data_IF_819754159707
#
_entry.id   IF_819754159707
#
_cell.length_a   1.000
_cell.length_b   1.000
_cell.length_c   1.000
_cell.angle_alpha   90.00
_cell.angle_beta   90.00
_cell.angle_gamma   90.00
#
_symmetry.space_group_name_H-M   'P 1'
#
loop_
_entity.id
_entity.type
_entity.pdbx_description
1 polymer ?
#
# COMPACT_ATOMS: atom_id res chain seq x y z
N UNK A 1 -0.49 -4.98 -33.58
CA UNK A 1 0.36 -5.91 -33.11
C UNK A 1 -0.29 -6.50 -31.67
N UNK A 2 -0.61 -7.99 -31.17
CA UNK A 2 -1.11 -8.59 -30.14
C UNK A 2 0.10 -9.33 -29.43
N UNK A 3 -0.34 -8.49 -28.03
CA UNK A 3 0.55 -9.07 -26.69
C UNK A 3 -0.03 -9.40 -25.96
N UNK A 4 -0.28 -10.69 -24.94
CA UNK A 4 -0.57 -10.79 -23.89
C UNK A 4 0.13 -10.60 -22.42
N UNK A 5 0.12 -10.04 -21.82
CA UNK A 5 0.31 -9.73 -20.57
C UNK A 5 -0.07 -10.53 -19.01
N UNK A 6 0.45 -11.26 -18.96
CA UNK A 6 0.04 -12.24 -17.77
C UNK A 6 0.51 -12.19 -16.32
N UNK A 7 1.95 -11.93 -16.25
CA UNK A 7 2.87 -12.20 -15.33
C UNK A 7 3.10 -11.11 -14.56
N UNK A 8 2.10 -9.87 -14.33
CA UNK A 8 2.49 -8.78 -13.65
C UNK A 8 1.10 -8.48 -13.09
N UNK A 9 1.47 -7.89 -11.42
CA UNK A 9 0.37 -7.42 -10.61
C UNK A 9 -0.24 -6.22 -11.15
N UNK A 10 -0.04 -5.09 -11.88
CA UNK A 10 0.33 -4.80 -12.46
C UNK A 10 0.87 -4.06 -13.72
N UNK A 11 0.45 -3.46 -15.33
CA UNK A 11 0.87 -2.72 -15.40
C UNK A 11 0.94 -0.88 -15.43
N UNK A 12 2.33 -0.65 -15.39
CA UNK A 12 2.65 0.34 -15.28
C UNK A 12 2.30 1.96 -16.36
N UNK A 13 3.37 1.30 -17.45
CA UNK A 13 3.72 1.69 -19.08
C UNK A 13 4.07 1.07 -19.83
N UNK A 14 3.26 1.77 -20.88
CA UNK A 14 3.50 0.72 -22.11
C UNK A 14 4.36 1.85 -23.32
N UNK A 15 5.54 1.38 -23.52
CA UNK A 15 6.40 2.41 -24.24
C UNK A 15 6.47 1.60 -25.30
N UNK A 16 6.34 2.18 -26.34
CA UNK A 16 6.63 1.95 -27.67
C UNK A 16 8.11 3.03 -28.72
N UNK A 17 8.67 2.49 -29.29
CA UNK A 17 9.69 3.14 -30.03
C UNK A 17 9.12 3.30 -31.22
N UNK A 18 9.13 4.62 -31.61
CA UNK A 18 8.29 4.90 -32.98
C UNK A 18 9.29 5.81 -33.79
N UNK A 19 9.22 6.39 -35.00
CA UNK A 19 10.09 6.90 -35.84
C UNK A 19 8.27 7.71 -36.56
N UNK A 20 8.33 8.43 -37.45
CA UNK A 20 7.54 8.78 -38.49
C UNK A 20 8.36 9.59 -39.72
N UNK A 21 7.91 9.45 -40.91
CA UNK A 21 8.21 10.63 -42.03
C UNK A 21 7.15 11.54 -42.68
N UNK A 22 7.35 12.67 -42.64
CA UNK A 22 6.56 13.53 -43.58
C UNK A 22 6.82 13.24 -45.24
N UNK A 23 6.80 12.49 -45.69
CA UNK A 23 6.91 12.41 -47.42
C UNK A 23 8.55 12.34 -47.76
N UNK A 24 9.50 11.62 -48.51
CA UNK A 24 10.17 11.77 -48.81
C UNK A 24 10.56 13.03 -49.45
N UNK A 25 11.82 14.18 -49.28
CA UNK A 25 12.02 15.59 -49.60
C UNK A 25 12.24 16.00 -51.29
N UNK A 26 11.89 14.69 -51.88
CA UNK A 26 11.74 14.92 -53.46
C UNK A 26 10.39 14.78 -53.89
N UNK A 27 9.49 14.52 -53.19
CA UNK A 27 7.92 14.47 -53.58
C UNK A 27 7.37 15.61 -52.72
N UNK A 28 7.19 16.46 -53.08
CA UNK A 28 6.34 17.85 -52.13
C UNK A 28 4.96 17.36 -52.12
N UNK A 29 4.52 16.41 -50.62
CA UNK A 29 3.09 16.62 -50.72
C UNK A 29 2.26 17.66 -50.16
N UNK A 30 1.90 18.71 -50.77
CA UNK A 30 1.13 19.62 -50.32
C UNK A 30 -0.06 20.14 -50.57
N UNK A 31 -1.14 18.80 -50.85
CA UNK A 31 -2.43 18.66 -50.65
C UNK A 31 -3.80 17.57 -49.74
N UNK A 32 -2.90 17.26 -48.47
CA UNK A 32 -3.79 16.76 -48.25
C UNK A 32 -4.35 16.75 -46.53
N UNK A 33 -5.54 17.42 -45.90
CA UNK A 33 -5.82 17.05 -44.76
C UNK A 33 -5.68 15.41 -43.63
N UNK A 34 -4.72 14.99 -44.34
CA UNK A 34 -4.64 13.46 -44.00
C UNK A 34 -3.89 13.14 -43.11
N UNK A 35 -4.27 12.20 -41.70
CA UNK A 35 -3.54 11.89 -41.06
C UNK A 35 -3.48 10.31 -40.70
N UNK A 36 -1.96 10.01 -40.09
CA UNK A 36 -1.41 8.74 -39.95
C UNK A 36 -2.21 8.51 -38.66
N UNK A 37 -2.41 7.65 -38.16
CA UNK A 37 -2.76 7.67 -36.33
C UNK A 37 -2.18 6.24 -35.77
N UNK A 38 -1.27 6.18 -34.48
CA UNK A 38 -0.90 5.05 -33.72
C UNK A 38 -2.22 5.37 -32.62
N UNK A 39 -2.76 4.05 -32.37
CA UNK A 39 -3.84 4.17 -31.34
C UNK A 39 -3.09 2.89 -30.23
N UNK A 40 -2.91 3.01 -28.81
CA UNK A 40 -2.17 2.00 -27.76
C UNK A 40 -3.67 1.55 -27.18
N UNK A 41 -3.86 0.18 -26.97
CA UNK A 41 -5.17 -0.27 -26.04
C UNK A 41 -4.60 -1.04 -25.65
N UNK A 42 -5.17 -1.41 -24.41
CA UNK A 42 -4.92 -2.29 -23.62
C UNK A 42 -6.05 -2.87 -22.65
N UNK A 43 -6.10 -4.01 -22.90
CA UNK A 43 -7.84 -4.79 -22.58
C UNK A 43 -8.89 -4.06 -23.47
N UNK A 44 -8.73 -4.07 -24.72
CA UNK A 44 -9.66 -3.09 -25.46
C UNK A 44 -10.11 -1.68 -25.07
N UNK A 45 -9.00 -1.02 -24.18
CA UNK A 45 -9.57 0.36 -24.00
C UNK A 45 -8.48 0.71 -24.52
N UNK A 46 -9.16 2.12 -25.45
CA UNK A 46 -8.16 3.36 -25.40
C UNK A 46 -7.34 4.31 -24.92
N UNK A 47 -6.00 3.96 -24.69
CA UNK A 47 -5.86 4.97 -23.31
C UNK A 47 -4.30 5.79 -23.95
N UNK A 48 -4.04 5.82 -25.54
CA UNK A 48 -3.40 7.07 -25.64
C UNK A 48 -3.85 6.77 -27.50
N UNK A 49 -3.68 7.71 -28.18
CA UNK A 49 -3.20 7.75 -29.12
C UNK A 49 -2.70 9.29 -30.45
N UNK A 50 -1.75 8.62 -31.13
CA UNK A 50 -1.07 9.68 -31.99
C UNK A 50 -1.14 10.13 -33.21
N UNK A 51 -0.90 11.46 -33.35
CA UNK A 51 -1.74 11.80 -35.05
C UNK A 51 -0.35 12.42 -35.30
N UNK A 52 0.15 12.15 -36.36
CA UNK A 52 0.95 13.13 -37.65
C UNK A 52 0.20 14.32 -37.88
N UNK A 53 0.73 15.39 -38.20
CA UNK A 53 0.30 16.79 -38.07
C UNK A 53 0.26 17.04 -39.72
N UNK A 54 -1.28 17.53 -39.83
CA UNK A 54 -1.44 17.75 -41.33
C UNK A 54 -0.55 19.02 -41.79
N UNK A 55 -0.02 19.23 -42.50
CA UNK A 55 0.76 20.25 -43.63
C UNK A 55 2.69 19.79 -42.81
N UNK A 56 2.95 18.66 -42.61
CA UNK A 56 3.96 18.74 -40.94
C UNK A 56 5.40 18.87 -41.93
N UNK A 57 5.33 19.44 -43.11
CA UNK A 57 6.79 19.70 -43.75
C UNK A 57 7.50 20.97 -42.99
N UNK A 58 6.53 21.78 -42.39
CA UNK A 58 6.93 22.95 -42.17
C UNK A 58 6.92 22.96 -40.72
N UNK A 59 6.08 22.32 -40.02
CA UNK A 59 5.74 21.97 -38.30
C UNK A 59 7.19 21.72 -37.70
N UNK A 60 6.98 22.52 -36.28
CA UNK A 60 8.51 22.02 -35.55
C UNK A 60 8.04 21.08 -34.49
N UNK A 61 6.53 20.61 -34.71
CA UNK A 61 6.18 19.86 -33.95
C UNK A 61 5.33 19.08 -35.40
N UNK A 62 5.82 17.27 -35.70
CA UNK A 62 4.79 16.66 -36.28
C UNK A 62 4.14 15.60 -36.24
N UNK A 63 4.03 15.55 -34.76
CA UNK A 63 3.06 15.11 -34.53
C UNK A 63 2.91 15.47 -33.16
N UNK A 64 1.02 14.92 -32.65
CA UNK A 64 0.14 15.74 -31.83
C UNK A 64 -0.11 14.06 -30.85
N UNK A 65 0.20 14.40 -29.76
CA UNK A 65 0.10 13.07 -28.25
C UNK A 65 -1.71 13.48 -27.85
N UNK A 66 -2.35 12.43 -27.64
CA UNK A 66 -3.55 12.49 -26.97
C UNK A 66 -3.79 11.27 -25.86
N UNK A 67 -3.80 11.33 -24.70
CA UNK A 67 -3.74 10.74 -23.79
C UNK A 67 -5.38 10.75 -23.49
N UNK A 68 -5.94 8.92 -23.10
CA UNK A 68 -7.20 9.12 -22.43
C UNK A 68 -7.40 7.88 -21.48
N UNK A 69 -8.58 8.27 -20.87
CA UNK A 69 -9.24 6.91 -19.63
C UNK A 69 -8.04 7.40 -18.65
N UNK A 70 -7.81 8.07 -18.48
CA UNK A 70 -6.65 8.15 -17.12
C UNK A 70 -5.25 8.60 -17.32
N UNK A 71 -4.93 7.94 -18.67
CA UNK A 71 -3.20 7.96 -18.86
C UNK A 71 -2.76 9.08 -19.21
N UNK A 72 -1.53 9.23 -19.01
CA UNK A 72 -1.08 10.66 -18.89
C UNK A 72 0.83 9.60 -19.54
N UNK A 73 1.57 11.13 -20.39
CA UNK A 73 2.98 10.35 -20.51
C UNK A 73 4.05 11.02 -21.01
N UNK A 74 4.97 10.73 -21.94
CA UNK A 74 5.85 11.82 -22.22
C UNK A 74 5.24 12.13 -23.89
N UNK A 75 5.38 13.65 -23.51
CA UNK A 75 5.15 14.49 -24.81
C UNK A 75 6.80 14.92 -25.47
N UNK A 76 7.60 13.89 -26.07
CA UNK A 76 8.56 13.79 -26.54
C UNK A 76 8.24 14.64 -27.87
N UNK A 77 8.67 16.16 -27.45
CA UNK A 77 9.13 17.07 -28.98
C UNK A 77 9.66 16.29 -30.10
N UNK A 78 8.79 15.97 -31.15
CA UNK A 78 9.37 15.25 -32.53
C UNK A 78 10.13 15.84 -33.27
N UNK A 79 11.24 15.93 -33.21
CA UNK A 79 12.48 16.98 -33.90
C UNK A 79 13.29 15.77 -34.97
N UNK A 80 12.38 16.07 -36.06
CA UNK A 80 13.40 15.42 -37.06
C UNK A 80 12.82 14.41 -37.76
N UNK A 81 12.94 14.28 -39.27
CA UNK A 81 12.42 12.58 -40.14
C UNK A 81 13.12 11.84 -39.48
N UNK A 82 12.25 10.68 -39.08
CA UNK A 82 13.23 9.23 -39.10
C UNK A 82 13.81 8.88 -37.63
N UNK A 83 13.76 10.08 -37.12
CA UNK A 83 14.42 9.38 -35.78
C UNK A 83 13.45 8.86 -34.78
N UNK A 84 14.41 7.76 -33.83
CA UNK A 84 13.83 7.20 -33.14
C UNK A 84 13.73 7.81 -31.88
N UNK A 85 12.26 7.67 -30.93
CA UNK A 85 11.85 8.10 -30.29
C UNK A 85 10.92 7.09 -28.97
N UNK A 86 11.48 7.07 -28.01
CA UNK A 86 9.93 6.22 -26.94
C UNK A 86 8.93 7.06 -26.73
N UNK A 87 7.97 6.97 -26.84
CA UNK A 87 6.82 7.14 -26.55
C UNK A 87 6.46 6.29 -25.35
N UNK A 88 6.24 6.93 -24.41
CA UNK A 88 5.91 6.19 -23.09
C UNK A 88 4.27 6.74 -22.57
N UNK A 89 3.48 5.65 -22.44
CA UNK A 89 2.09 6.02 -22.24
C UNK A 89 1.88 5.06 -21.15
N UNK A 90 1.59 5.98 -19.73
CA UNK A 90 1.60 5.44 -18.51
C UNK A 90 -0.14 5.59 -17.96
N UNK A 91 0.10 4.23 -17.87
CA UNK A 91 -1.66 3.23 -17.30
C UNK A 91 -2.19 4.03 -16.41
N UNK A 92 -3.61 4.62 -15.98
CA UNK A 92 -4.04 5.30 -14.37
C UNK A 92 -3.95 3.45 -13.57
N UNK A 93 -4.20 3.91 -12.70
CA UNK A 93 -4.16 2.88 -11.11
C UNK A 93 -5.48 2.28 -11.32
N UNK A 94 -6.46 2.38 -12.30
CA UNK A 94 -7.68 2.09 -12.09
C UNK A 94 -7.89 1.08 -14.07
N UNK A 95 -6.51 0.94 -14.06
CA UNK A 95 -6.42 -0.18 -15.58
C UNK A 95 -6.26 -1.22 -14.92
N UNK A 96 -6.61 -2.39 -15.66
CA UNK A 96 -6.84 -4.16 -15.36
C UNK A 96 -5.26 -4.67 -14.84
N UNK A 97 -4.83 -5.11 -14.08
CA UNK A 97 -3.63 -5.85 -13.77
C UNK A 97 -3.17 -6.85 -14.74
N UNK A 98 -3.85 -7.26 -15.86
CA UNK A 98 -3.56 -8.39 -17.00
C UNK A 98 -4.18 -7.66 -18.08
N UNK A 99 -3.72 -8.04 -19.33
CA UNK A 99 -4.65 -7.96 -20.33
C UNK A 99 -3.88 -7.58 -21.54
N UNK A 100 -4.37 -7.62 -22.53
CA UNK A 100 -3.89 -7.86 -24.19
C UNK A 100 -3.56 -6.33 -24.44
N UNK A 101 -2.67 -5.82 -25.11
CA UNK A 101 -1.76 -5.01 -25.56
C UNK A 101 -1.83 -4.75 -26.91
N UNK A 102 -2.76 -3.65 -27.48
CA UNK A 102 -2.87 -3.85 -28.79
C UNK A 102 -2.22 -1.98 -29.79
N UNK A 103 -1.51 -2.32 -30.63
CA UNK A 103 -1.28 -1.40 -31.13
C UNK A 103 -1.55 -1.29 -32.64
N UNK A 104 -2.93 0.04 -32.67
CA UNK A 104 -3.39 0.16 -34.41
C UNK A 104 -2.90 1.24 -34.70
N UNK A 105 -2.09 0.83 -35.79
CA UNK A 105 -1.83 2.07 -37.21
C UNK A 105 -2.89 1.87 -38.16
N UNK A 106 -3.48 3.58 -38.26
CA UNK A 106 -4.53 4.03 -39.67
C UNK A 106 -3.62 4.48 -40.17
N UNK A 107 -2.95 4.27 -41.65
CA UNK A 107 -2.12 4.82 -42.41
C UNK A 107 -2.62 5.68 -43.32
N UNK A 108 -2.74 7.01 -43.97
CA UNK A 108 -2.90 8.12 -44.60
C UNK A 108 -2.82 7.19 -46.10
N UNK A 109 -3.81 8.06 -47.06
CA UNK A 109 -3.75 7.17 -48.04
C UNK A 109 -2.22 7.74 -49.22
N UNK A 110 -1.83 8.38 -48.57
CA UNK A 110 -0.66 9.46 -50.01
C UNK A 110 0.61 8.62 -48.94
N UNK A 111 1.65 8.28 -50.55
CA UNK A 111 2.48 8.20 -50.71
C UNK A 111 3.54 8.97 -49.94
N UNK A 112 3.99 8.90 -48.70
CA UNK A 112 5.08 9.95 -47.61
C UNK A 112 4.23 9.66 -46.30
N UNK A 113 3.34 9.81 -46.03
CA UNK A 113 3.17 9.52 -44.04
C UNK A 113 3.16 8.29 -43.79
N UNK A 114 4.49 7.95 -43.59
CA UNK A 114 4.77 6.80 -42.65
C UNK A 114 5.01 6.48 -41.40
N UNK A 115 4.61 5.70 -41.00
CA UNK A 115 4.78 5.41 -39.04
C UNK A 115 5.35 4.18 -38.76
N UNK A 116 6.41 4.30 -38.13
CA UNK A 116 7.83 3.36 -37.39
C UNK A 116 7.61 2.88 -36.38
N UNK A 117 7.14 1.41 -36.16
CA UNK A 117 7.16 1.05 -34.66
C UNK A 117 8.50 0.16 -34.88
N UNK A 118 9.10 0.25 -33.52
CA UNK A 118 10.46 -0.47 -33.99
C UNK A 118 10.10 -1.65 -32.96
N UNK A 119 9.87 -0.95 -31.82
CA UNK A 119 9.60 -1.94 -30.32
C UNK A 119 9.18 -1.67 -29.35
N UNK A 120 8.23 -2.71 -28.36
CA UNK A 120 7.54 -2.48 -27.28
C UNK A 120 8.40 -2.99 -26.07
N UNK A 121 7.99 -2.26 -24.72
CA UNK A 121 7.97 -2.57 -23.94
C UNK A 121 7.30 -2.57 -22.80
N UNK A 122 6.61 -2.95 -21.97
CA UNK A 122 5.53 -3.14 -21.11
C UNK A 122 6.33 -3.23 -20.16
N UNK A 123 6.40 -2.17 -18.47
CA UNK A 123 6.89 -1.93 -17.59
C UNK A 123 5.60 -2.14 -16.74
N UNK A 124 5.86 -3.28 -15.82
CA UNK A 124 4.71 -3.93 -14.70
C UNK A 124 5.28 -3.82 -13.71
N UNK A 125 4.99 -4.00 -12.63
CA UNK A 125 4.46 -4.53 -11.36
C UNK A 125 4.29 -5.84 -11.13
N UNK A 126 5.54 -6.83 -10.31
CA UNK A 126 5.10 -8.17 -10.15
C UNK A 126 4.45 -8.14 -8.59
N UNK A 127 4.97 -7.24 -7.36
CA UNK A 127 4.03 -7.76 -6.67
C UNK A 127 3.80 -6.01 -6.03
N UNK A 128 2.27 -5.94 -5.92
CA UNK A 128 1.14 -4.87 -5.37
C UNK A 128 0.74 -5.66 -4.13
N UNK A 129 0.83 -5.45 -2.74
CA UNK A 129 0.74 -5.86 -1.53
C UNK A 129 -0.95 -5.64 -1.44
N UNK A 130 -1.42 -4.33 -1.41
CA UNK A 130 -2.71 -3.77 -0.77
C UNK A 130 -3.82 -3.21 -2.21
N UNK A 131 -2.61 -3.30 -3.17
CA UNK A 131 -3.71 -3.38 -4.60
C UNK A 131 -3.83 -1.76 -4.74
N UNK A 132 -3.08 -0.60 -4.45
CA UNK A 132 -3.25 0.53 -4.82
C UNK A 132 -2.60 1.30 -5.65
N UNK A 133 -1.76 0.19 -6.44
CA UNK A 133 -1.04 0.54 -7.91
C UNK A 133 -0.11 1.18 -7.97
N UNK A 134 0.95 0.99 -6.39
CA UNK A 134 2.16 1.57 -6.14
C UNK A 134 2.87 0.09 -6.08
N UNK A 135 4.24 -0.38 -7.04
CA UNK A 135 4.87 -1.18 -6.74
C UNK A 135 5.46 -1.39 -5.36
N UNK A 136 5.66 -2.68 -4.66
CA UNK A 136 5.90 -2.78 -2.84
C UNK A 136 7.12 -2.06 -3.21
N UNK A 137 8.41 -1.73 -4.24
CA UNK A 137 9.60 -1.25 -4.36
C UNK A 137 9.27 0.12 -4.31
N UNK A 138 8.36 0.29 -4.63
CA UNK A 138 8.18 1.90 -4.78
C UNK A 138 7.09 2.86 -3.66
N UNK A 139 6.28 2.02 -3.18
CA UNK A 139 5.40 1.79 -2.16
C UNK A 139 6.45 2.37 -0.72
N UNK A 140 6.29 2.68 0.15
CA UNK A 140 6.89 3.30 1.37
C UNK A 140 5.76 2.29 2.30
N UNK A 141 4.78 1.98 2.34
CA UNK A 141 3.75 1.27 3.05
C UNK A 141 3.04 0.33 2.12
N UNK A 142 3.48 -1.09 1.89
CA UNK A 142 3.21 -1.96 0.84
C UNK A 142 1.94 -2.47 0.99
N UNK A 143 1.85 -2.65 2.53
CA UNK A 143 0.36 -3.65 3.01
C UNK A 143 -0.84 -2.77 3.56
N UNK A 144 -0.14 -1.14 3.63
CA UNK A 144 -1.35 -0.42 4.07
C UNK A 144 -1.91 -0.28 5.26
N UNK A 145 -0.58 -0.75 6.20
CA UNK A 145 -1.53 -0.84 7.62
C UNK A 145 -0.93 0.35 8.48
N UNK A 146 -0.51 1.42 7.76
CA UNK A 146 -0.27 2.76 8.42
C UNK A 146 1.12 2.95 8.70
N UNK A 147 2.17 1.40 8.62
CA UNK A 147 3.47 1.41 9.52
C UNK A 147 4.38 1.78 8.19
N UNK A 148 5.54 1.92 8.08
CA UNK A 148 6.27 2.37 7.01
C UNK A 148 7.22 1.11 6.54
N UNK A 149 7.35 0.59 5.43
CA UNK A 149 8.06 -1.25 5.20
C UNK A 149 9.56 -0.45 5.71
N UNK A 150 10.09 0.41 5.68
CA UNK A 150 11.43 1.04 6.41
C UNK A 150 11.39 0.55 8.22
N UNK A 151 10.32 0.91 8.87
CA UNK A 151 10.38 0.28 10.32
C UNK A 151 10.06 -1.28 10.11
N UNK A 152 9.26 -1.77 9.28
CA UNK A 152 8.71 -2.96 9.31
C UNK A 152 9.67 -3.95 9.17
N UNK A 153 10.69 -3.84 7.98
CA UNK A 153 11.39 -4.63 7.44
C UNK A 153 12.76 -5.00 9.03
N UNK A 154 13.47 -6.29 8.49
CA UNK A 154 14.23 -7.02 9.06
C UNK A 154 15.60 -6.14 10.18
N UNK A 155 15.33 -4.57 9.96
CA UNK A 155 16.18 -3.50 10.99
C UNK A 155 15.72 -3.20 11.67
N UNK A 156 16.52 -2.95 12.67
CA UNK A 156 15.79 -1.80 14.25
C UNK A 156 16.25 -0.50 13.71
N UNK A 157 14.92 -0.02 12.80
CA UNK A 157 14.51 1.23 12.17
C UNK A 157 13.63 1.87 13.01
N UNK A 158 14.10 3.24 13.28
CA UNK A 158 13.09 3.74 14.30
C UNK A 158 12.90 4.89 13.16
N UNK A 159 11.60 5.73 14.05
CA UNK A 159 10.90 7.00 13.06
C UNK A 159 11.92 8.02 13.78
N UNK A 160 12.99 8.14 14.18
CA UNK A 160 14.05 9.67 14.05
C UNK A 160 15.03 9.23 13.05
N UNK A 161 14.94 7.84 12.40
CA UNK A 161 16.16 7.94 11.12
C UNK A 161 15.16 8.28 10.23
N UNK A 162 13.98 8.28 9.92
CA UNK A 162 13.13 8.49 8.99
C UNK A 162 13.09 10.48 8.96
N UNK A 163 13.43 10.43 7.39
CA UNK A 163 13.54 11.74 6.92
C UNK A 163 12.18 11.72 5.44
N UNK A 164 11.78 13.13 5.15
CA UNK A 164 10.82 12.96 4.25
C UNK A 164 11.02 12.54 2.55
N UNK A 165 10.46 11.36 2.78
CA UNK A 165 10.83 10.41 1.44
C UNK A 165 10.77 11.68 0.47
N UNK A 166 11.57 11.33 -1.22
CA UNK A 166 11.23 12.04 -2.17
C UNK A 166 11.57 11.09 -3.72
N UNK A 167 11.69 11.60 -4.75
CA UNK A 167 11.94 10.74 -5.98
C UNK A 167 10.88 9.78 -6.57
N UNK A 168 11.14 8.74 -6.29
CA UNK A 168 10.09 8.19 -7.39
C UNK A 168 9.12 7.15 -6.12
N UNK A 169 9.24 7.45 -4.96
CA UNK A 169 9.35 6.52 -3.82
C UNK A 169 7.49 7.46 -3.11
N UNK A 170 6.46 6.96 -2.85
CA UNK A 170 5.73 7.36 -1.92
C UNK A 170 4.70 6.40 -1.29
N UNK A 171 3.96 7.09 0.04
CA UNK A 171 2.69 6.14 0.46
C UNK A 171 1.36 6.45 -0.53
N UNK A 172 1.02 5.05 -0.35
CA UNK A 172 -0.30 4.48 -1.40
C UNK A 172 -1.64 5.10 -1.00
N UNK A 173 -2.68 4.82 -1.84
CA UNK A 173 -3.72 5.68 -1.50
C UNK A 173 -4.50 4.43 -0.30
N UNK A 174 -4.93 5.10 0.73
CA UNK A 174 -5.28 4.21 1.76
C UNK A 174 -4.45 4.00 3.05
N UNK A 175 -3.28 4.71 2.43
CA UNK A 175 -2.31 4.01 4.28
C UNK A 175 -2.44 5.66 4.95
N UNK A 176 -2.41 5.83 5.97
CA UNK A 176 -2.28 6.42 7.28
C UNK A 176 -0.50 7.06 7.75
N UNK A 177 0.02 5.82 7.04
CA UNK A 177 1.53 6.44 7.28
C UNK A 177 2.31 7.82 6.41
N UNK A 178 3.12 8.58 7.24
CA UNK A 178 3.57 9.70 6.83
C UNK A 178 4.45 9.77 5.68
N UNK A 179 4.66 10.08 4.65
CA UNK A 179 5.22 10.44 3.45
C UNK A 179 7.12 10.02 4.11
N UNK A 180 7.38 9.26 4.62
CA UNK A 180 8.76 8.78 4.86
C UNK A 180 9.98 7.70 4.26
N UNK A 181 10.85 7.91 4.70
CA UNK A 181 12.12 7.11 4.34
C UNK A 181 13.59 7.60 4.71
N UNK A 182 14.68 6.16 4.88
CA UNK A 182 15.13 6.51 5.03
C UNK A 182 16.17 7.25 4.64
N UNK A 183 16.04 8.08 3.29
CA UNK A 183 16.82 8.51 2.37
C UNK A 183 16.12 9.49 1.69
N UNK A 184 16.72 11.11 2.02
CA UNK A 184 14.97 11.97 0.75
C UNK A 184 16.23 12.46 -0.42
N UNK A 185 16.85 12.54 -1.34
CA UNK A 185 17.61 12.14 -2.23
C UNK A 185 18.98 11.12 -2.53
N UNK A 186 19.01 11.10 -3.70
CA UNK A 186 20.18 10.46 -4.88
C UNK A 186 21.56 10.31 -3.85
N UNK A 187 21.66 11.91 -3.45
CA UNK A 187 23.36 11.83 -2.66
C UNK A 187 22.95 10.94 -1.44
N UNK A 188 22.26 10.46 -0.78
CA UNK A 188 22.07 9.28 0.32
C UNK A 188 21.77 8.00 0.01
N UNK A 189 21.78 7.72 -1.35
CA UNK A 189 21.79 5.84 -1.41
C UNK A 189 23.23 5.92 -2.38
N UNK A 190 23.30 4.34 -2.59
CA UNK A 190 24.26 3.83 -3.39
C UNK A 190 24.09 3.75 -5.15
N UNK A 191 24.79 2.72 -5.55
CA UNK A 191 24.69 2.97 -7.06
C UNK A 191 23.55 2.08 -7.20
N UNK A 192 22.93 1.33 -6.33
CA UNK A 192 22.00 0.54 -6.68
C UNK A 192 20.60 1.05 -5.73
N UNK A 193 20.43 2.10 -5.53
CA UNK A 193 19.62 2.91 -4.95
C UNK A 193 19.08 2.05 -3.36
N UNK A 194 20.19 2.01 -2.98
CA UNK A 194 20.14 1.13 -0.96
C UNK A 194 20.90 2.60 -0.33
N UNK A 195 19.97 2.99 0.85
CA UNK A 195 20.06 4.05 1.90
C UNK A 195 21.42 3.81 2.02
N UNK A 196 22.30 5.28 2.76
CA UNK A 196 23.72 4.60 2.99
C UNK A 196 23.21 5.46 5.32
N UNK A 197 23.63 4.59 5.50
CA UNK A 197 23.16 4.78 6.73
C UNK A 197 24.38 5.25 7.83
N UNK A 198 24.60 5.94 8.68
CA UNK A 198 25.79 6.11 9.68
C UNK A 198 25.43 6.97 10.69
N UNK A 199 25.15 6.47 12.16
CA UNK A 199 25.66 4.59 12.35
C UNK A 199 24.85 3.79 11.76
N UNK A 200 24.98 2.70 11.38
CA UNK A 200 24.58 1.72 10.58
C UNK A 200 23.23 0.93 11.71
N UNK A 201 22.12 0.73 11.58
CA UNK A 201 21.16 0.00 12.40
C UNK A 201 21.61 -1.61 12.55
N UNK A 202 21.05 -2.21 13.76
CA UNK A 202 21.09 -3.45 13.50
C UNK A 202 20.06 -4.05 13.01
N UNK A 203 20.65 -5.24 12.05
CA UNK A 203 20.01 -5.78 10.86
C UNK A 203 20.14 -5.21 9.55
N UNK A 204 20.50 -3.83 9.41
CA UNK A 204 20.83 -3.27 8.39
C UNK A 204 22.26 -3.18 7.25
N UNK A 205 22.69 -3.25 6.25
CA UNK A 205 23.41 -2.89 5.69
C UNK A 205 23.36 -2.20 4.76
N UNK A 206 24.82 -1.26 4.42
CA UNK A 206 24.51 -0.34 3.23
C UNK A 206 25.14 -0.98 1.87
N UNK A 207 25.15 -2.38 2.34
CA UNK A 207 25.72 -2.81 0.93
C UNK A 207 24.35 -3.56 0.40
N UNK A 208 23.13 -4.53 1.05
CA UNK A 208 22.41 -5.13 0.94
C UNK A 208 20.95 -4.35 1.44
N UNK A 209 20.84 -3.32 2.34
CA UNK A 209 19.78 -3.03 2.57
C UNK A 209 19.05 -3.35 3.75
N UNK A 210 17.71 -3.82 4.30
CA UNK A 210 17.32 -4.81 4.97
C UNK A 210 16.46 -5.77 4.22
N UNK A 211 16.22 -6.95 4.59
CA UNK A 211 15.12 -8.05 4.53
C UNK A 211 13.50 -7.22 4.92
N UNK A 212 12.93 -7.98 4.52
CA UNK A 212 11.17 -7.43 4.10
C UNK A 212 10.49 -7.69 5.40
N UNK A 213 11.15 -7.98 6.39
CA UNK A 213 10.42 -8.05 7.91
C UNK A 213 9.15 -8.58 7.87
N UNK A 214 8.42 -7.76 7.92
CA UNK A 214 6.40 -7.57 8.53
C UNK A 214 5.93 -7.02 7.59
N UNK A 215 6.65 -5.95 6.81
CA UNK A 215 6.68 -5.29 5.55
C UNK A 215 5.29 -5.41 4.71
N UNK A 216 4.98 -6.85 4.37
CA UNK A 216 3.89 -7.47 3.71
C UNK A 216 2.32 -7.86 4.32
N UNK A 217 2.46 -8.09 5.85
CA UNK A 217 1.82 -9.30 6.93
C UNK A 217 0.29 -8.18 7.01
N UNK A 218 0.06 -6.96 6.78
CA UNK A 218 -1.14 -6.17 6.92
C UNK A 218 -1.60 -6.20 8.17
N UNK A 219 -0.43 -6.33 8.97
CA UNK A 219 -0.16 -5.73 10.83
C UNK A 219 0.47 -4.87 11.27
N UNK A 220 0.29 -3.66 11.49
CA UNK A 220 1.33 -2.95 11.98
C UNK A 220 2.18 -3.29 12.78
N UNK A 221 3.57 -3.11 12.28
CA UNK A 221 4.78 -3.77 13.86
C UNK A 221 4.29 -3.04 15.13
N UNK A 222 4.59 -3.06 16.13
CA UNK A 222 4.66 -2.50 17.24
C UNK A 222 5.57 -1.20 17.15
N UNK A 223 6.64 -0.89 16.74
CA UNK A 223 6.99 0.27 16.63
C UNK A 223 6.05 1.25 15.84
N UNK A 224 5.01 1.09 15.20
CA UNK A 224 4.36 2.07 14.30
C UNK A 224 3.07 2.02 16.01
N UNK A 225 2.88 1.40 16.25
CA UNK A 225 1.42 1.08 17.08
C UNK A 225 1.80 2.24 18.33
N UNK A 226 1.21 3.80 18.09
CA UNK A 226 1.08 4.79 18.91
C UNK A 226 -0.12 4.29 20.34
N UNK A 227 -0.67 3.10 20.43
CA UNK A 227 -1.18 2.48 21.70
C UNK A 227 -0.46 2.37 22.79
N UNK A 228 -0.29 3.40 23.73
CA UNK A 228 0.53 2.81 24.65
C UNK A 228 -0.06 2.16 25.78
N UNK A 229 -0.12 0.60 25.62
CA UNK A 229 0.21 -0.01 26.54
C UNK A 229 1.41 0.33 27.32
N UNK A 230 1.46 0.56 28.74
CA UNK A 230 2.69 0.72 29.05
C UNK A 230 3.62 -0.70 29.79
N UNK A 231 4.64 -0.63 29.10
CA UNK A 231 5.49 -1.70 28.73
C UNK A 231 5.23 -2.33 30.13
N UNK A 232 4.53 -3.43 30.24
CA UNK A 232 4.30 -4.26 31.30
C UNK A 232 5.83 -4.27 32.52
N UNK A 233 5.59 -3.40 33.69
CA UNK A 233 6.76 -3.43 34.64
C UNK A 233 7.10 -4.76 34.90
N UNK A 234 8.39 -5.56 34.31
CA UNK A 234 8.40 -6.63 34.70
C UNK A 234 9.23 -6.44 35.89
N UNK A 235 7.82 -6.99 36.95
CA UNK A 235 9.10 -7.62 37.97
C UNK A 235 9.11 -8.57 38.20
N UNK A 236 10.68 -9.18 38.41
CA UNK A 236 11.02 -10.12 38.25
C UNK A 236 10.44 -11.15 39.44
N UNK A 237 9.57 -10.57 40.49
CA UNK A 237 9.01 -10.96 41.43
C UNK A 237 7.97 -12.18 40.83
N UNK A 238 8.17 -13.62 41.09
CA UNK A 238 7.09 -14.55 40.68
C UNK A 238 5.52 -13.94 42.29
N UNK A 239 4.70 -13.20 41.58
CA UNK A 239 3.50 -12.59 42.46
C UNK A 239 2.64 -13.62 42.56
N UNK A 240 2.35 -14.73 44.05
CA UNK A 240 1.12 -15.44 43.41
C UNK A 240 -0.18 -14.91 43.85
N UNK A 241 -1.13 -15.68 43.09
CA UNK A 241 -2.62 -15.16 43.09
C UNK A 241 -3.19 -15.69 44.23
N UNK A 242 -4.10 -15.00 45.17
CA UNK A 242 -4.41 -14.75 46.55
C UNK A 242 -5.81 -15.80 46.66
N UNK A 243 -6.76 -14.81 45.74
CA UNK A 243 -8.27 -15.42 45.47
C UNK A 243 -8.22 -16.20 44.02
N UNK A 244 -9.34 -16.84 44.19
CA UNK A 244 -9.98 -17.91 42.82
C UNK A 244 -11.04 -18.60 43.58
N UNK A 245 -11.96 -18.78 42.48
CA UNK A 245 -12.64 -19.67 42.12
C UNK A 245 -12.60 -20.75 41.06
N UNK A 246 -12.69 -22.17 41.52
CA UNK A 246 -12.25 -22.92 40.40
C UNK A 246 -14.09 -24.08 40.52
N UNK A 247 -14.65 -24.58 39.26
CA UNK A 247 -15.02 -25.54 39.41
C UNK A 247 -14.39 -26.97 38.91
N UNK A 248 -13.01 -26.96 39.23
CA UNK A 248 -12.34 -28.04 39.54
C UNK A 248 -11.56 -29.12 40.54
N UNK A 249 -12.25 -28.69 41.22
CA UNK A 249 -11.81 -28.98 42.71
C UNK A 249 -10.42 -28.73 43.12
N UNK A 250 -9.31 -27.91 42.54
CA UNK A 250 -7.94 -27.71 42.77
C UNK A 250 -7.77 -26.80 43.71
N UNK A 251 -8.57 -26.10 44.68
CA UNK A 251 -8.10 -24.83 45.67
C UNK A 251 -8.01 -25.18 47.14
N UNK A 252 -6.63 -24.61 47.06
CA UNK A 252 -6.37 -24.80 48.51
C UNK A 252 -4.45 -25.67 48.11
N UNK A 253 -3.65 -25.23 49.34
CA UNK A 253 -2.34 -26.16 49.19
C UNK A 253 -2.48 -27.74 49.20
N UNK A 254 -3.71 -28.28 49.51
CA UNK A 254 -3.55 -29.72 49.42
C UNK A 254 -3.99 -29.95 47.96
N UNK A 255 -4.57 -29.60 46.92
CA UNK A 255 -5.31 -29.90 45.74
C UNK A 255 -4.69 -29.21 44.95
N UNK A 256 -2.86 -29.46 44.93
CA UNK A 256 -2.09 -28.65 43.98
C UNK A 256 -2.21 -26.83 43.57
N UNK A 257 -1.91 -26.75 44.95
CA UNK A 257 -1.72 -25.36 45.20
C UNK A 257 -2.16 -24.35 44.42
N UNK A 258 -3.82 -24.24 43.98
CA UNK A 258 -4.32 -23.39 42.94
C UNK A 258 -4.96 -22.33 44.52
N UNK A 259 -4.93 -21.19 44.09
CA UNK A 259 -4.69 -20.39 42.69
C UNK A 259 -3.09 -20.20 42.49
N UNK A 260 -2.44 -20.20 43.50
CA UNK A 260 -0.84 -19.98 43.69
C UNK A 260 -0.18 -19.98 43.44
N UNK A 261 -0.40 -21.12 41.90
CA UNK A 261 0.26 -21.61 41.04
C UNK A 261 0.65 -20.82 39.62
N UNK A 262 -0.32 -19.95 39.75
CA UNK A 262 -0.95 -18.80 38.95
C UNK A 262 -0.46 -17.46 39.40
N UNK A 263 0.58 -16.64 38.70
CA UNK A 263 1.24 -15.29 39.29
C UNK A 263 0.49 -14.30 38.51
N UNK A 264 0.89 -12.92 39.14
CA UNK A 264 0.23 -11.56 38.27
C UNK A 264 -1.19 -11.64 38.21
N UNK A 265 -1.62 -11.75 38.69
CA UNK A 265 -3.40 -11.56 39.03
C UNK A 265 -3.74 -11.16 40.27
N UNK A 266 -4.71 -10.12 40.96
CA UNK A 266 -5.95 -10.22 42.02
C UNK A 266 -6.63 -11.62 41.65
N UNK A 267 -7.16 -11.83 41.24
CA UNK A 267 -8.17 -12.81 41.14
C UNK A 267 -7.94 -13.90 40.42
N UNK A 268 -7.94 -15.18 40.16
CA UNK A 268 -8.24 -15.75 39.44
C UNK A 268 -9.54 -17.12 39.12
N UNK A 269 -10.06 -17.03 37.85
CA UNK A 269 -11.22 -18.10 38.24
C UNK A 269 -10.97 -18.91 36.95
N UNK A 270 -11.32 -20.00 37.66
CA UNK A 270 -11.10 -21.46 36.49
C UNK A 270 -12.14 -22.32 35.95
N UNK A 271 -12.15 -23.57 34.76
CA UNK A 271 -13.03 -23.74 34.60
C UNK A 271 -12.90 -24.75 33.31
N UNK A 272 -13.16 -25.94 32.65
CA UNK A 272 -12.80 -26.45 31.67
C UNK A 272 -14.25 -26.18 30.87
N UNK A 273 -15.36 -26.27 31.22
CA UNK A 273 -16.42 -26.25 30.73
C UNK A 273 -17.37 -25.26 30.58
N UNK A 274 -17.43 -24.26 31.60
CA UNK A 274 -18.41 -23.67 32.15
C UNK A 274 -17.63 -22.22 31.56
N UNK A 275 -18.04 -21.40 31.28
CA UNK A 275 -18.17 -19.77 30.89
C UNK A 275 -18.32 -19.14 32.42
N UNK A 276 -17.69 -17.85 32.55
CA UNK A 276 -17.72 -16.61 33.18
C UNK A 276 -18.97 -16.20 32.80
N UNK A 277 -19.91 -15.91 33.41
CA UNK A 277 -21.22 -15.15 33.12
C UNK A 277 -21.44 -13.71 34.22
N UNK A 278 -20.79 -12.31 33.61
CA UNK A 278 -21.25 -11.20 33.94
C UNK A 278 -22.17 -10.70 34.31
N UNK A 279 -22.98 -10.03 35.08
CA UNK A 279 -24.36 -8.93 35.13
C UNK A 279 -24.89 -8.85 33.75
N UNK A 280 -25.91 -9.02 33.29
CA UNK A 280 -26.45 -8.99 31.77
C UNK A 280 -27.49 -7.67 32.24
N UNK A 281 -26.77 -6.63 31.30
CA UNK A 281 -27.95 -5.24 31.14
C UNK A 281 -28.93 -4.85 29.97
N UNK A 282 -29.51 -4.44 29.60
CA UNK A 282 -29.80 -4.34 28.42
C UNK A 282 -29.92 -2.42 28.26
N UNK A 283 -29.46 -1.78 29.36
CA UNK A 283 -28.68 -0.99 28.40
C UNK A 283 -28.50 -0.11 30.16
N UNK A 284 -27.28 -0.48 30.20
CA UNK A 284 -25.71 0.50 31.33
C UNK A 284 -26.05 1.50 31.21
N UNK A 285 -26.40 2.26 30.43
CA UNK A 285 -25.88 3.81 30.06
C UNK A 285 -27.18 4.39 31.14
N UNK A 286 -27.94 3.59 31.16
CA UNK A 286 -29.61 4.58 31.32
C UNK A 286 -30.35 3.69 32.82
N UNK A 287 -29.74 2.46 32.91
CA UNK A 287 -29.96 1.61 34.09
C UNK A 287 -29.26 1.73 35.34
N UNK A 288 -28.11 2.15 35.07
CA UNK A 288 -26.65 2.01 36.17
C UNK A 288 -26.60 3.94 36.69
N UNK A 289 -27.19 3.96 37.05
CA UNK A 289 -27.40 5.66 37.75
C UNK A 289 -26.02 6.02 38.10
N UNK A 290 -25.58 5.32 38.79
CA UNK A 290 -23.90 5.56 39.59
C UNK A 290 -22.66 4.85 39.48
N UNK A 291 -22.54 4.82 37.64
CA UNK A 291 -21.51 3.73 37.26
C UNK A 291 -20.31 4.12 38.16
N UNK A 292 -19.14 3.39 38.48
CA UNK A 292 -17.64 3.69 38.72
C UNK A 292 -16.69 2.64 37.98
N UNK A 293 -15.88 3.96 37.64
CA UNK A 293 -15.21 3.47 36.66
C UNK A 293 -14.30 1.97 36.74
N UNK A 294 -13.95 0.90 35.73
CA UNK A 294 -13.83 -0.48 35.59
C UNK A 294 -14.67 -1.39 35.96
N UNK A 295 -16.08 -0.80 36.21
CA UNK A 295 -17.46 -1.46 36.06
C UNK A 295 -17.33 -2.57 34.93
N UNK A 296 -17.73 -3.57 34.66
CA UNK A 296 -18.02 -4.32 33.58
C UNK A 296 -19.57 -5.06 33.86
N UNK A 297 -20.15 -4.79 33.00
CA UNK A 297 -21.42 -5.83 32.58
C UNK A 297 -21.40 -6.00 30.77
N UNK A 298 -22.46 -7.29 30.43
CA UNK A 298 -22.51 -7.70 29.61
C UNK A 298 -23.81 -6.60 28.85
N UNK A 299 -23.83 -6.22 28.04
CA UNK A 299 -25.12 -5.17 27.06
C UNK A 299 -25.26 -6.34 25.92
N UNK A 300 -27.09 -6.56 26.63
CA UNK A 300 -27.38 -7.64 25.88
C UNK A 300 -28.25 -6.75 24.90
N UNK A 301 -28.33 -5.67 24.88
CA UNK A 301 -29.00 -5.02 23.32
C UNK A 301 -28.41 -4.26 22.42
N UNK A 302 -26.50 -4.24 23.09
CA UNK A 302 -25.81 -3.95 22.07
C UNK A 302 -25.74 -4.57 20.74
N UNK A 303 -26.31 -3.79 19.42
CA UNK A 303 -26.43 -4.75 18.38
C UNK A 303 -27.09 -5.98 18.28
N UNK A 304 -26.64 -6.77 16.99
CA UNK A 304 -27.24 -8.39 17.11
C UNK A 304 -27.01 -9.21 18.35
N UNK A 305 -25.66 -9.38 18.66
CA UNK A 305 -24.86 -9.86 19.68
C UNK A 305 -24.92 -9.64 20.82
N UNK A 306 -25.34 -8.52 21.49
CA UNK A 306 -24.61 -8.08 22.51
C UNK A 306 -23.62 -7.81 22.95
N UNK A 307 -22.95 -7.31 23.76
CA UNK A 307 -21.04 -6.76 24.16
C UNK A 307 -20.95 -6.41 25.38
N UNK A 308 -19.43 -7.16 26.15
CA UNK A 308 -18.96 -6.63 27.14
C UNK A 308 -18.30 -5.08 27.10
N UNK A 309 -19.10 -4.51 28.02
CA UNK A 309 -19.14 -2.96 28.18
C UNK A 309 -18.31 -3.17 29.77
N UNK A 310 -17.37 -1.83 30.14
CA UNK A 310 -16.54 -1.32 30.43
C UNK A 310 -16.87 0.28 30.66
N UNK A 311 -17.07 0.28 31.77
CA UNK A 311 -17.06 2.13 32.05
C UNK A 311 -15.98 2.40 32.03
N UNK A 312 -15.33 3.47 31.47
CA UNK A 312 -13.79 3.90 31.42
C UNK A 312 -14.31 5.66 31.99
N UNK A 313 -15.43 5.86 32.59
CA UNK A 313 -15.68 7.45 33.28
C UNK A 313 -16.22 8.42 32.94
N UNK A 314 -16.97 9.65 33.28
CA UNK A 314 -17.52 10.48 32.82
C UNK A 314 -17.28 11.66 32.11
N UNK A 315 -15.74 11.71 31.64
CA UNK A 315 -15.53 12.92 30.86
C UNK A 315 -15.53 12.69 29.47
N UNK A 316 -15.29 13.90 29.00
CA UNK A 316 -15.33 13.88 27.42
C UNK A 316 -14.60 12.29 26.74
N UNK A 317 -15.76 11.90 25.56
CA UNK A 317 -14.87 10.85 25.32
C UNK A 317 -15.22 9.51 25.81
N UNK A 318 -15.27 9.54 27.32
CA UNK A 318 -15.78 8.41 28.03
C UNK A 318 -17.09 7.64 28.10
N UNK A 319 -17.76 6.86 29.08
CA UNK A 319 -18.72 6.33 29.26
C UNK A 319 -18.72 4.67 29.23
N UNK A 320 -19.70 4.27 29.04
CA UNK A 320 -19.31 2.61 28.62
C UNK A 320 -19.14 2.20 27.39
N UNK A 321 -18.26 1.71 27.12
CA UNK A 321 -16.97 1.06 25.95
C UNK A 321 -17.60 -0.60 25.98
N UNK A 322 -17.57 -0.46 24.70
CA UNK A 322 -17.85 -1.96 23.96
C UNK A 322 -16.43 -2.36 23.89
N UNK A 323 -15.88 -3.75 24.47
CA UNK A 323 -14.77 -4.65 23.92
C UNK A 323 -14.78 -5.61 22.57
N UNK A 324 -15.35 -4.55 21.97
CA UNK A 324 -15.71 -5.53 20.36
C UNK A 324 -14.70 -5.26 18.97
N UNK A 325 -13.36 -4.61 19.81
CA UNK A 325 -11.57 -4.43 18.76
C UNK A 325 -11.40 -5.45 19.36
N UNK A 326 -10.69 -6.54 18.37
CA UNK A 326 -9.35 -7.67 18.72
C UNK A 326 -8.14 -6.98 18.97
N UNK A 327 -7.71 -6.69 19.83
CA UNK A 327 -6.28 -6.66 20.08
C UNK A 327 -5.94 -7.85 19.78
N UNK A 328 -4.51 -7.61 18.90
CA UNK A 328 -3.86 -8.59 18.82
C UNK A 328 -2.80 -9.44 19.81
N UNK A 329 -2.98 -10.37 19.81
CA UNK A 329 -2.89 -11.76 21.44
C UNK A 329 -1.11 -11.08 21.84
#
# INVERSE_FOLDING_TARGET
MKQNITSCSKINSLTTRISWADGNPAISNTSSNTQSTISVFYNNVEYARMYTTVNAESATNKATFEYLNGAFGSDTPLGGSYTQRDWIVNLPASAPSSGEVMFVANLASEPGDDIRIYDFFADGCKNDTDGDGICNNLDLDSDNDGCLDAIEGGANITASQLVNAAGTVSVGTGSTASNQNLCAANTCVNSNGIPQLSPLPTGYSNTNGQTVGGSLDGIPSAACITVCYETPTNLTASVPVKHGITILGRAGAENGNWPMLRNSAYTALEGKTKGFVVTRNSSPETTITNPVVGMMVFDTNEGATGCLKIYTGSGAGEGWKCFNTQTCP
#
